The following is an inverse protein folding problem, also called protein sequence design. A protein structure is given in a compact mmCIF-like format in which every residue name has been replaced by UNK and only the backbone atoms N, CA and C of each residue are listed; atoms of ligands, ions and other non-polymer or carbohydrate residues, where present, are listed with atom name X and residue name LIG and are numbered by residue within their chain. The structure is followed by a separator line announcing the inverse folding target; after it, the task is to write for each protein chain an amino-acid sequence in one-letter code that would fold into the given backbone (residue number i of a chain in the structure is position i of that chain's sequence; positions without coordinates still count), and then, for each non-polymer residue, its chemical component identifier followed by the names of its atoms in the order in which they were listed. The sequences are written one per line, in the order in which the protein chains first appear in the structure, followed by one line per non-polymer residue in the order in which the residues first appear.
data_IF_809486087740
#
_entry.id   IF_809486087740
#
_cell.length_a   1.000
_cell.length_b   1.000
_cell.length_c   1.000
_cell.angle_alpha   90.00
_cell.angle_beta   90.00
_cell.angle_gamma   90.00
#
_symmetry.space_group_name_H-M   'P 1'
#
loop_
_entity.id
_entity.type
_entity.pdbx_description
1 polymer ?
#
# COMPACT_ATOMS: atom_id res chain seq x y z
N UNK A 1 -48.00 -83.03 -29.13
CA UNK A 1 -46.65 -82.88 -29.13
C UNK A 1 -45.99 -81.42 -29.42
N UNK A 2 -45.01 -81.84 -28.73
CA UNK A 2 -44.10 -80.10 -29.08
C UNK A 2 -43.92 -78.83 -28.41
N UNK A 3 -43.30 -79.28 -27.13
CA UNK A 3 -43.09 -78.73 -25.84
C UNK A 3 -41.57 -77.80 -26.31
N UNK A 4 -41.99 -76.43 -26.24
CA UNK A 4 -41.51 -75.37 -26.24
C UNK A 4 -40.64 -74.78 -25.14
N UNK A 5 -39.44 -74.65 -24.64
CA UNK A 5 -38.63 -74.64 -23.14
C UNK A 5 -38.42 -73.12 -23.23
N UNK A 6 -39.12 -71.99 -22.60
CA UNK A 6 -38.45 -70.69 -22.67
C UNK A 6 -37.21 -70.20 -21.52
N UNK A 7 -36.11 -70.42 -22.06
CA UNK A 7 -35.17 -70.56 -20.96
C UNK A 7 -35.10 -68.31 -20.63
N UNK A 8 -35.43 -68.07 -19.00
CA UNK A 8 -35.55 -66.58 -18.88
C UNK A 8 -33.95 -66.41 -18.22
N UNK A 9 -33.57 -65.33 -19.01
CA UNK A 9 -31.92 -64.46 -18.53
C UNK A 9 -32.67 -63.63 -17.50
N UNK A 10 -32.09 -63.77 -16.10
CA UNK A 10 -32.08 -63.00 -15.21
C UNK A 10 -30.84 -62.11 -15.35
N UNK A 11 -30.99 -60.55 -15.68
CA UNK A 11 -30.12 -59.51 -15.58
C UNK A 11 -29.52 -59.18 -14.43
N UNK A 12 -29.06 -59.47 -13.76
CA UNK A 12 -28.55 -59.08 -12.44
C UNK A 12 -27.77 -57.23 -12.77
N UNK A 13 -28.45 -56.06 -12.42
CA UNK A 13 -27.83 -54.88 -12.73
C UNK A 13 -27.39 -54.33 -11.29
N UNK A 14 -25.99 -54.57 -11.28
CA UNK A 14 -25.31 -53.56 -10.35
C UNK A 14 -25.33 -52.52 -10.51
N UNK A 15 -25.90 -51.91 -9.33
CA UNK A 15 -26.23 -50.20 -8.97
C UNK A 15 -24.87 -49.69 -8.64
N UNK A 16 -24.09 -49.22 -9.54
CA UNK A 16 -22.98 -48.44 -8.48
C UNK A 16 -23.44 -47.26 -7.94
N UNK A 17 -23.51 -47.17 -6.82
CA UNK A 17 -23.68 -45.82 -5.98
C UNK A 17 -22.52 -44.56 -6.02
N UNK A 18 -22.23 -44.10 -6.70
CA UNK A 18 -21.72 -43.03 -7.18
C UNK A 18 -21.88 -42.42 -5.36
N UNK A 19 -21.64 -42.38 -4.72
CA UNK A 19 -21.15 -41.31 -3.42
C UNK A 19 -20.10 -40.03 -3.65
N UNK A 20 -20.97 -39.09 -4.29
CA UNK A 20 -19.99 -37.80 -4.47
C UNK A 20 -20.58 -36.94 -3.40
N UNK A 21 -18.82 -37.14 -2.28
CA UNK A 21 -18.62 -36.27 -1.22
C UNK A 21 -18.47 -34.53 -2.25
N UNK A 22 -20.20 -34.07 -1.62
CA UNK A 22 -19.94 -32.78 -1.70
C UNK A 22 -19.26 -31.97 -0.62
N UNK A 23 -18.15 -31.75 -1.31
CA UNK A 23 -17.14 -30.82 -0.01
C UNK A 23 -17.76 -29.38 -0.02
N UNK A 24 -18.51 -29.16 1.21
CA UNK A 24 -19.02 -28.34 1.23
C UNK A 24 -17.64 -27.31 1.48
N UNK A 25 -18.04 -26.09 0.44
CA UNK A 25 -16.66 -25.07 0.64
C UNK A 25 -16.98 -24.03 2.09
N UNK A 26 -16.44 -24.70 2.64
CA UNK A 26 -16.29 -23.48 4.22
C UNK A 26 -16.73 -22.01 3.82
N UNK A 27 -17.46 -21.09 4.49
CA UNK A 27 -17.83 -20.15 3.94
C UNK A 27 -16.35 -19.23 4.46
N UNK A 28 -16.00 -18.35 4.01
CA UNK A 28 -14.26 -17.71 4.54
C UNK A 28 -15.43 -16.62 5.78
N UNK A 29 -14.03 -16.34 6.59
CA UNK A 29 -14.18 -15.58 7.90
C UNK A 29 -13.71 -14.14 7.37
N UNK A 30 -14.73 -13.33 7.47
CA UNK A 30 -14.61 -11.80 6.77
C UNK A 30 -13.70 -11.09 7.37
N UNK A 31 -12.76 -10.79 7.25
CA UNK A 31 -11.59 -9.40 7.80
C UNK A 31 -11.83 -7.99 7.33
N UNK A 32 -12.38 -7.16 7.70
CA UNK A 32 -12.33 -5.67 7.45
C UNK A 32 -11.06 -5.18 7.41
N UNK A 33 -10.83 -4.44 6.30
CA UNK A 33 -9.77 -4.20 5.65
C UNK A 33 -9.96 -2.56 5.14
N UNK A 34 -8.82 -1.67 5.32
CA UNK A 34 -9.14 -0.38 4.50
C UNK A 34 -7.71 -0.73 3.78
N UNK A 35 -8.15 -0.17 2.60
CA UNK A 35 -6.78 0.42 1.92
C UNK A 35 -6.87 1.75 1.07
N UNK A 36 -5.70 1.98 0.27
CA UNK A 36 -6.01 3.35 -0.46
C UNK A 36 -6.68 3.38 -1.78
N UNK A 37 -6.27 4.35 -3.03
CA UNK A 37 -6.78 4.18 -4.55
C UNK A 37 -6.48 2.60 -5.00
N UNK A 38 -7.02 2.36 -5.92
CA UNK A 38 -6.49 1.05 -6.99
C UNK A 38 -5.32 1.85 -7.64
N UNK A 39 -4.36 1.03 -8.12
CA UNK A 39 -3.07 1.34 -8.13
C UNK A 39 -2.25 1.95 -7.64
N UNK A 40 -2.26 2.30 -6.14
CA UNK A 40 -1.26 2.92 -5.00
C UNK A 40 -0.49 1.50 -4.79
N UNK A 41 0.85 1.61 -4.07
CA UNK A 41 1.35 0.62 -3.54
C UNK A 41 0.37 -0.36 -2.05
N UNK A 42 -0.03 0.35 -1.52
CA UNK A 42 -0.90 0.10 -0.36
C UNK A 42 -1.95 -0.71 -0.69
N UNK A 43 -2.83 -0.13 -2.22
CA UNK A 43 -3.88 -1.24 -2.69
C UNK A 43 -3.22 -2.52 -3.41
N UNK A 44 -1.87 -2.52 -3.77
CA UNK A 44 -1.33 -3.50 -4.61
C UNK A 44 -0.90 -4.58 -3.60
N UNK A 45 -0.32 -4.28 -2.39
CA UNK A 45 0.28 -4.93 -1.04
C UNK A 45 -1.31 -5.32 -0.37
N UNK A 46 -2.63 -5.42 -0.07
CA UNK A 46 -3.16 -5.29 0.63
C UNK A 46 -4.37 -6.31 -0.42
N UNK A 47 -4.51 -6.24 -1.64
CA UNK A 47 -4.60 -7.29 -2.75
C UNK A 47 -4.03 -8.56 -2.84
N UNK A 48 -2.47 -8.30 -2.46
CA UNK A 48 -1.56 -9.41 -2.77
C UNK A 48 -1.88 -10.31 -1.73
N UNK A 49 -1.68 -9.31 -0.10
CA UNK A 49 -2.10 -10.12 1.04
C UNK A 49 -3.30 -10.55 0.91
N UNK A 50 -4.83 -10.21 0.89
CA UNK A 50 -5.89 -11.21 0.69
C UNK A 50 -5.74 -12.54 -0.57
N UNK A 51 -4.89 -11.92 -1.87
CA UNK A 51 -5.05 -13.38 -2.78
C UNK A 51 -4.42 -14.63 -1.85
N UNK A 52 -3.23 -14.53 -1.19
CA UNK A 52 -2.72 -15.76 -0.51
C UNK A 52 -3.43 -16.43 0.81
N UNK A 53 -3.84 -15.29 1.60
CA UNK A 53 -5.20 -15.06 2.88
C UNK A 53 -5.68 -16.29 2.28
N UNK A 54 -6.80 -15.61 1.49
CA UNK A 54 -8.16 -16.30 0.69
C UNK A 54 -7.30 -17.30 0.34
N UNK A 55 -6.66 -17.76 -0.68
CA UNK A 55 -6.30 -19.18 -0.86
C UNK A 55 -5.88 -20.03 0.03
N UNK A 56 -5.51 -20.08 1.13
CA UNK A 56 -4.29 -20.78 1.70
C UNK A 56 -5.17 -20.93 3.57
N UNK A 57 -5.71 -20.06 3.85
CA UNK A 57 -6.55 -19.70 4.84
C UNK A 57 -8.53 -19.97 4.53
N UNK A 58 -8.59 -19.65 6.27
CA UNK A 58 -9.90 -19.82 6.05
C UNK A 58 -10.40 -18.06 6.55
N UNK A 59 -9.67 -17.05 6.30
CA UNK A 59 -9.75 -15.31 5.96
C UNK A 59 -9.54 -15.13 4.81
N UNK A 60 -10.25 -13.98 4.78
CA UNK A 60 -10.59 -13.31 3.49
C UNK A 60 -10.76 -12.00 4.07
N UNK A 61 -9.95 -11.21 3.31
CA UNK A 61 -9.91 -9.27 3.39
C UNK A 61 -11.23 -8.88 3.08
N UNK A 62 -12.18 -8.25 3.56
CA UNK A 62 -13.12 -7.57 3.28
C UNK A 62 -12.68 -5.78 3.06
N UNK A 63 -12.26 -5.88 1.91
CA UNK A 63 -11.63 -4.66 1.35
C UNK A 63 -12.38 -3.42 1.09
N UNK A 64 -12.08 -2.46 1.93
CA UNK A 64 -12.94 -0.83 1.60
C UNK A 64 -11.48 0.28 1.31
N UNK A 65 -11.59 0.61 -0.46
CA UNK A 65 -10.63 1.13 -0.93
C UNK A 65 -11.42 2.11 -0.81
N UNK A 66 -9.82 3.04 -1.60
CA UNK A 66 -10.14 4.32 -1.60
C UNK A 66 -9.83 5.32 -0.06
N UNK A 67 -9.82 5.11 1.01
CA UNK A 67 -9.53 5.52 2.11
C UNK A 67 -8.21 6.49 2.18
N UNK A 68 -8.04 7.66 2.99
CA UNK A 68 -7.15 8.01 3.76
C UNK A 68 -6.72 7.32 4.51
N UNK A 69 -5.47 6.76 4.34
CA UNK A 69 -4.29 5.64 5.30
C UNK A 69 -4.20 6.67 6.79
N UNK A 70 -4.35 7.62 6.76
CA UNK A 70 -4.18 8.62 8.08
C UNK A 70 -5.55 8.37 8.92
N UNK A 71 -6.65 8.17 8.58
CA UNK A 71 -7.83 8.09 9.03
C UNK A 71 -7.99 6.72 9.13
N UNK A 72 -7.63 5.55 8.55
CA UNK A 72 -7.79 3.99 8.70
C UNK A 72 -6.60 3.48 9.74
N UNK A 73 -6.31 4.48 10.41
CA UNK A 73 -4.71 3.54 10.96
C UNK A 73 -5.62 4.21 12.88
N UNK A 74 -6.91 5.07 12.82
CA UNK A 74 -7.47 5.44 13.49
C UNK A 74 -8.33 4.56 13.82
N UNK A 75 -9.47 4.10 12.54
CA UNK A 75 -10.17 2.90 12.96
C UNK A 75 -9.42 1.68 13.01
N UNK A 76 -7.85 1.21 13.00
CA UNK A 76 -7.03 0.09 13.27
C UNK A 76 -6.85 0.61 14.64
N UNK A 77 -6.16 1.27 15.19
CA UNK A 77 -6.38 1.52 16.46
C UNK A 77 -7.37 1.40 17.49
N UNK A 78 -8.36 1.82 17.16
CA UNK A 78 -9.50 1.62 17.41
C UNK A 78 -10.32 0.27 17.56
N UNK A 79 -9.54 -0.49 16.82
CA UNK A 79 -10.08 -1.97 16.75
C UNK A 79 -11.85 -1.76 15.57
N UNK A 80 -11.83 -0.97 15.01
CA UNK A 80 -13.05 -0.99 14.23
C UNK A 80 -12.50 -1.46 12.80
N UNK A 81 -11.56 -1.81 12.62
CA UNK A 81 -10.99 -2.43 11.06
C UNK A 81 -9.79 -3.11 11.84
N UNK A 82 -9.26 -4.41 10.73
CA UNK A 82 -8.45 -5.55 11.84
C UNK A 82 -7.51 -5.32 10.64
N UNK A 83 -7.09 -5.22 9.36
CA UNK A 83 -5.77 -5.14 8.73
C UNK A 83 -6.17 -3.46 7.94
N UNK A 84 -5.07 -2.81 7.84
CA UNK A 84 -4.93 -1.45 7.01
C UNK A 84 -3.28 -1.44 6.65
N UNK A 85 -2.65 -0.74 5.39
CA UNK A 85 -1.30 -0.14 5.22
C UNK A 85 -1.38 1.05 6.19
N UNK A 86 -0.11 0.96 7.08
CA UNK A 86 0.09 2.05 7.87
C UNK A 86 1.76 2.74 7.13
N UNK A 87 1.32 3.93 6.55
CA UNK A 87 2.80 5.34 6.03
C UNK A 87 3.71 4.98 7.51
N UNK A 88 4.34 4.95 7.31
CA UNK A 88 5.81 4.54 8.49
C UNK A 88 5.36 5.75 9.12
N UNK A 89 5.66 7.24 8.47
CA UNK A 89 6.10 8.77 8.60
C UNK A 89 4.25 9.01 9.41
N UNK A 90 3.63 8.41 9.24
CA UNK A 90 2.39 8.68 9.88
C UNK A 90 2.17 8.03 11.52
N UNK A 91 2.56 6.44 11.38
CA UNK A 91 3.12 6.08 13.06
C UNK A 91 3.99 6.89 13.59
N UNK A 92 4.88 7.41 13.22
CA UNK A 92 5.69 7.87 13.58
C UNK A 92 5.19 9.95 14.35
N UNK A 93 4.43 10.29 13.41
CA UNK A 93 3.28 11.24 14.18
C UNK A 93 2.18 10.63 14.95
N UNK A 94 1.86 9.95 14.79
CA UNK A 94 0.55 9.56 15.63
C UNK A 94 1.42 9.04 16.93
N UNK A 95 2.42 8.52 17.34
CA UNK A 95 2.90 7.89 18.43
C UNK A 95 3.59 9.18 19.02
N UNK A 96 3.76 10.45 18.28
CA UNK A 96 4.46 11.38 18.93
C UNK A 96 3.29 12.98 19.02
N UNK A 97 1.74 12.36 18.75
CA UNK A 97 0.86 13.54 18.38
C UNK A 97 1.71 14.83 17.67
N UNK A 98 1.62 14.60 16.22
CA UNK A 98 2.21 15.27 15.45
C UNK A 98 1.32 15.60 14.36
N UNK A 99 1.99 16.72 13.17
CA UNK A 99 1.20 16.51 12.32
C UNK A 99 -0.43 16.70 11.95
N UNK A 100 -1.03 15.68 11.66
CA UNK A 100 -2.33 15.57 11.08
C UNK A 100 -3.31 14.59 12.82
N UNK A 101 -2.28 14.40 13.44
CA UNK A 101 -2.62 14.24 14.69
C UNK A 101 -2.13 15.13 16.05
N UNK A 102 -2.16 16.43 15.88
CA UNK A 102 -1.52 17.35 16.55
C UNK A 102 -2.88 17.73 17.85
N UNK A 103 -4.03 17.77 17.41
CA UNK A 103 -5.61 17.68 17.75
C UNK A 103 -6.21 17.03 18.73
N UNK A 104 -5.34 15.71 18.38
CA UNK A 104 -6.02 14.51 19.06
C UNK A 104 -5.18 13.96 20.09
N UNK A 105 -6.11 14.46 21.60
CA UNK A 105 -5.69 14.17 22.92
C UNK A 105 -5.32 12.55 23.31
N UNK A 106 -5.49 11.43 22.32
CA UNK A 106 -5.41 10.69 22.73
C UNK A 106 -4.55 9.65 21.73
N UNK A 107 -3.55 10.66 20.73
CA UNK A 107 -3.01 10.02 19.52
C UNK A 107 -1.84 8.94 20.33
N UNK A 108 -1.67 9.62 20.95
CA UNK A 108 -0.58 8.30 21.27
C UNK A 108 -1.02 6.80 22.34
N UNK A 109 -2.17 7.10 23.09
CA UNK A 109 -3.04 5.90 23.54
C UNK A 109 -3.35 4.76 22.66
N UNK A 110 -3.98 5.69 21.45
CA UNK A 110 -4.09 5.14 19.98
C UNK A 110 -3.38 4.33 19.44
N UNK A 111 -1.74 5.17 19.04
CA UNK A 111 -0.90 4.56 18.48
C UNK A 111 -0.04 3.53 19.12
N UNK A 112 -0.57 3.23 20.89
CA UNK A 112 -0.21 1.79 21.13
C UNK A 112 -0.97 0.41 21.06
N UNK A 113 -2.00 1.00 20.20
CA UNK A 113 -2.67 -0.27 19.55
C UNK A 113 -2.63 -0.87 18.27
N UNK A 114 -1.55 0.08 17.31
CA UNK A 114 -1.23 -0.50 16.16
C UNK A 114 0.02 -1.78 16.34
N UNK A 115 0.21 -2.69 15.55
CA UNK A 115 0.89 -3.66 15.41
C UNK A 115 1.25 -3.06 13.48
N UNK A 116 2.31 -4.25 13.52
CA UNK A 116 2.72 -4.51 11.87
C UNK A 116 3.28 -6.16 11.65
N UNK A 117 2.85 -6.36 10.81
CA UNK A 117 2.50 -7.35 10.06
C UNK A 117 4.05 -7.69 9.06
N UNK A 118 4.13 -7.00 8.13
CA UNK A 118 5.42 -6.47 7.50
C UNK A 118 5.55 -5.48 6.91
N UNK A 119 6.67 -4.94 6.75
CA UNK A 119 6.81 -3.81 5.87
C UNK A 119 7.04 -3.91 4.40
N UNK A 120 7.05 -2.85 3.50
CA UNK A 120 7.38 -3.16 2.09
C UNK A 120 7.73 -1.55 1.52
N UNK A 121 8.74 -1.71 0.26
CA UNK A 121 8.73 -0.41 -0.35
C UNK A 121 6.72 0.26 -0.73
N UNK A 122 6.21 0.96 -0.97
CA UNK A 122 5.25 1.50 -1.40
C UNK A 122 4.97 2.29 -2.73
N UNK A 123 6.55 2.80 -2.99
CA UNK A 123 6.22 3.67 -4.28
C UNK A 123 7.65 4.63 -3.89
N UNK A 124 7.36 5.17 -5.01
CA UNK A 124 8.17 6.46 -5.42
C UNK A 124 7.27 7.95 -5.24
N UNK A 125 7.43 9.26 -4.65
CA UNK A 125 6.95 10.35 -4.92
C UNK A 125 6.69 10.84 -6.24
N UNK A 126 5.57 10.95 -7.50
CA UNK A 126 5.58 11.33 -8.28
C UNK A 126 5.01 12.78 -8.58
N UNK A 127 5.94 13.52 -9.48
CA UNK A 127 5.26 15.11 -9.16
C UNK A 127 4.77 15.27 -10.93
N UNK A 128 4.00 15.22 -11.36
CA UNK A 128 3.24 14.72 -12.84
C UNK A 128 2.82 16.59 -13.02
N UNK A 129 3.83 17.34 -13.98
CA UNK A 129 3.05 18.81 -14.33
C UNK A 129 2.85 18.45 -15.59
N UNK A 130 1.27 19.23 -16.08
CA UNK A 130 1.09 19.49 -17.14
C UNK A 130 2.02 19.66 -18.59
N UNK A 131 2.04 18.65 -19.57
CA UNK A 131 3.11 18.63 -20.15
C UNK A 131 3.42 19.78 -21.18
N UNK A 132 2.13 20.82 -21.21
CA UNK A 132 1.99 21.76 -22.56
C UNK A 132 2.60 23.01 -21.51
N UNK A 133 2.83 23.07 -19.90
CA UNK A 133 3.05 24.19 -19.25
C UNK A 133 4.47 24.13 -19.28
N UNK A 134 5.01 23.08 -19.80
CA UNK A 134 6.65 23.20 -20.10
C UNK A 134 8.07 23.26 -18.74
N UNK A 135 7.22 22.50 -17.35
CA UNK A 135 8.08 22.93 -16.22
C UNK A 135 8.92 21.50 -16.45
N UNK A 136 10.08 22.24 -15.76
CA UNK A 136 11.22 21.15 -15.93
C UNK A 136 11.45 20.09 -14.50
N UNK A 137 11.79 21.19 -13.77
CA UNK A 137 11.96 20.99 -12.30
C UNK A 137 11.30 21.09 -11.56
N UNK A 138 10.95 20.68 -9.90
CA UNK A 138 10.41 21.25 -8.93
C UNK A 138 10.62 22.78 -8.51
N UNK A 139 11.36 22.76 -8.54
CA UNK A 139 11.89 24.50 -8.85
C UNK A 139 10.70 25.34 -9.48
N UNK A 140 10.28 25.01 -10.60
CA UNK A 140 9.02 25.67 -11.21
C UNK A 140 7.76 25.35 -11.16
N UNK A 141 7.48 24.93 -9.93
CA UNK A 141 6.03 24.93 -9.35
C UNK A 141 5.96 26.38 -8.79
N UNK A 142 6.72 27.55 -8.71
CA UNK A 142 6.62 28.61 -8.37
C UNK A 142 5.33 29.74 -8.82
N UNK A 143 4.36 29.67 -8.36
CA UNK A 143 3.19 30.69 -8.95
C UNK A 143 2.34 29.60 -9.45
N UNK A 144 2.16 28.28 -9.20
CA UNK A 144 1.22 27.39 -9.65
C UNK A 144 0.70 26.67 -8.60
N UNK A 145 -0.57 26.05 -9.30
CA UNK A 145 -1.30 25.27 -8.72
C UNK A 145 -1.15 23.86 -8.16
N UNK A 146 -0.86 23.72 -6.93
CA UNK A 146 -0.12 22.12 -6.99
C UNK A 146 -0.96 21.43 -5.97
N UNK A 147 -1.70 20.19 -6.52
CA UNK A 147 -1.94 18.93 -6.02
C UNK A 147 -1.02 18.21 -4.88
N UNK A 148 -0.94 18.41 -3.54
CA UNK A 148 -0.61 17.95 -2.57
C UNK A 148 -0.70 16.69 -2.63
N UNK A 149 -1.53 16.21 -2.53
CA UNK A 149 -2.49 14.63 -1.52
C UNK A 149 -3.80 15.31 -0.82
N UNK A 150 -4.63 14.33 -0.19
CA UNK A 150 -5.58 14.76 0.62
C UNK A 150 -5.22 15.74 1.72
N UNK A 151 -6.07 16.28 2.08
CA UNK A 151 -6.28 16.90 2.96
C UNK A 151 -5.56 16.40 4.56
N UNK A 152 -4.62 16.62 5.31
CA UNK A 152 -4.61 15.55 6.32
C UNK A 152 -4.04 14.35 6.55
N UNK A 153 -3.29 14.13 5.05
CA UNK A 153 -2.89 12.80 4.67
C UNK A 153 -1.31 12.56 4.75
N UNK A 154 -0.85 11.63 4.84
CA UNK A 154 0.79 11.40 5.24
C UNK A 154 1.05 11.91 3.51
N UNK A 155 0.41 11.85 2.53
CA UNK A 155 0.95 12.00 1.35
C UNK A 155 1.26 13.50 0.90
N UNK A 156 0.17 14.36 1.67
CA UNK A 156 0.12 15.88 1.51
C UNK A 156 1.53 16.04 2.46
N UNK A 157 1.34 15.37 3.50
CA UNK A 157 2.45 16.18 4.51
C UNK A 157 3.81 15.61 4.08
N UNK A 158 4.17 14.73 3.26
CA UNK A 158 5.19 14.19 2.37
C UNK A 158 5.61 15.31 1.38
N UNK A 159 4.68 15.41 0.59
CA UNK A 159 4.99 16.42 -0.68
C UNK A 159 4.81 17.57 -0.38
N UNK A 160 4.79 18.17 0.81
CA UNK A 160 4.99 19.38 1.04
C UNK A 160 6.18 19.90 1.38
N UNK A 161 6.63 18.47 2.36
CA UNK A 161 7.83 18.52 3.02
C UNK A 161 8.98 18.36 2.02
N UNK A 162 8.73 17.74 0.57
CA UNK A 162 9.92 17.66 -0.71
C UNK A 162 9.91 18.81 -1.37
N UNK A 163 9.11 19.84 -1.30
CA UNK A 163 9.01 21.04 -1.91
C UNK A 163 9.67 21.87 -1.04
N UNK A 164 9.58 22.05 0.69
CA UNK A 164 10.09 22.74 1.25
C UNK A 164 11.72 22.44 1.65
N UNK A 165 12.08 21.11 1.21
CA UNK A 165 13.37 21.03 1.56
C UNK A 165 14.35 20.35 0.39
N UNK A 166 13.48 20.22 -0.43
CA UNK A 166 14.39 20.38 -2.23
C UNK A 166 14.51 21.54 -2.86
N UNK A 167 13.31 22.16 -2.54
CA UNK A 167 13.29 23.49 -3.46
C UNK A 167 13.00 25.17 -2.44
N UNK A 168 12.90 24.71 -1.39
CA UNK A 168 12.41 25.73 -0.24
C UNK A 168 10.99 26.72 -0.59
N UNK A 169 9.97 25.98 -0.69
CA UNK A 169 8.96 26.67 -1.33
C UNK A 169 7.82 26.27 -0.12
N UNK A 170 7.16 26.55 0.11
CA UNK A 170 5.97 26.77 1.32
C UNK A 170 4.59 26.97 0.50
N UNK A 171 3.16 25.81 0.46
CA UNK A 171 2.36 26.41 0.33
C UNK A 171 1.40 28.16 0.77
N UNK A 172 1.29 28.08 -0.03
CA UNK A 172 0.26 29.92 0.06
C UNK A 172 1.20 31.20 0.23
N UNK A 173 2.72 30.52 0.15
CA UNK A 173 3.10 31.76 -0.60
C UNK A 173 4.00 31.96 -1.67
N UNK A 174 4.51 30.37 -1.94
CA UNK A 174 5.76 29.94 -3.32
C UNK A 174 4.36 29.35 -4.36
N UNK A 175 3.54 28.88 -4.08
CA UNK A 175 2.42 28.36 -4.47
C UNK A 175 1.23 28.39 -4.20
N UNK A 176 0.23 27.90 -4.78
CA UNK A 176 -1.07 27.45 -4.60
C UNK A 176 -1.51 26.06 -4.12
N UNK A 177 -1.16 25.71 -2.92
CA UNK A 177 -1.80 24.15 -2.67
C UNK A 177 -3.04 23.85 -2.25
N UNK A 178 -3.26 22.77 -3.73
CA UNK A 178 -5.11 22.46 -3.55
C UNK A 178 -5.49 21.37 -2.71
N UNK A 179 -6.56 21.55 -2.23
CA UNK A 179 -7.13 20.65 -0.56
C UNK A 179 -8.16 19.70 -1.51
N UNK A 180 -8.03 18.70 -2.35
CA UNK A 180 -9.15 18.13 -2.40
C UNK A 180 -8.95 16.32 -1.93
N UNK A 181 -9.74 15.85 -2.42
CA UNK A 181 -10.07 14.18 -2.23
C UNK A 181 -8.88 13.40 -3.31
N UNK A 182 -9.00 11.72 -3.19
CA UNK A 182 -7.98 11.75 -4.45
C UNK A 182 -8.52 11.60 -5.97
N UNK A 183 -10.02 11.42 -6.10
CA UNK A 183 -10.32 11.03 -6.74
C UNK A 183 -10.66 12.48 -7.50
N UNK A 184 -11.18 13.37 -6.99
CA UNK A 184 -11.48 14.96 -7.24
C UNK A 184 -9.80 15.80 -7.62
N UNK A 185 -8.40 15.21 -7.39
CA UNK A 185 -7.39 15.95 -6.98
C UNK A 185 -7.05 15.44 -8.48
N UNK A 186 -7.50 14.47 -8.99
CA UNK A 186 -7.04 13.71 -10.29
C UNK A 186 -8.23 13.93 -11.23
N UNK A 187 -9.12 14.32 -11.17
CA UNK A 187 -9.75 14.94 -12.10
C UNK A 187 -9.67 16.58 -12.27
N UNK A 188 -9.63 17.11 -11.39
CA UNK A 188 -8.70 18.37 -11.62
C UNK A 188 -7.54 18.60 -12.39
N UNK A 189 -6.49 17.89 -12.09
CA UNK A 189 -5.48 17.76 -12.93
C UNK A 189 -5.69 17.12 -14.37
N UNK A 190 -6.58 16.06 -14.74
CA UNK A 190 -7.04 15.82 -15.85
C UNK A 190 -7.75 16.75 -16.57
N UNK A 191 -8.76 17.79 -16.07
CA UNK A 191 -9.21 19.19 -16.52
C UNK A 191 -8.75 20.31 -16.85
N UNK A 192 -6.91 20.27 -16.09
CA UNK A 192 -6.13 21.61 -16.37
C UNK A 192 -6.32 22.58 -14.86
N UNK A 193 -7.58 21.99 -14.28
CA UNK A 193 -7.40 22.93 -13.12
C UNK A 193 -6.62 23.29 -12.18
N UNK A 194 -5.29 22.13 -12.04
CA UNK A 194 -4.19 22.00 -11.36
C UNK A 194 -3.09 21.80 -12.28
N UNK A 195 -1.89 22.52 -11.89
CA UNK A 195 -0.65 22.32 -12.97
C UNK A 195 -0.15 21.29 -12.66
N UNK A 196 -0.07 21.12 -11.29
CA UNK A 196 0.88 19.68 -10.86
C UNK A 196 0.13 18.89 -10.03
N UNK A 197 0.16 17.62 -10.19
CA UNK A 197 -0.16 16.76 -9.30
C UNK A 197 0.53 15.91 -8.22
N UNK A 198 0.94 15.72 -7.06
CA UNK A 198 1.85 14.94 -6.47
C UNK A 198 0.98 13.83 -5.99
N UNK A 199 1.58 12.66 -6.78
CA UNK A 199 0.77 10.97 -6.25
C UNK A 199 2.07 10.43 -5.62
N UNK A 200 1.85 9.98 -4.72
CA UNK A 200 2.83 8.27 -4.23
C UNK A 200 2.51 7.53 -4.74
N UNK A 201 2.99 6.45 -5.79
CA UNK A 201 2.86 5.41 -6.53
C UNK A 201 4.05 4.68 -6.54
N UNK A 202 3.90 2.88 -6.96
CA UNK A 202 4.62 2.59 -7.87
C UNK A 202 5.29 2.87 -8.95
N UNK A 203 6.26 2.40 -8.91
CA UNK A 203 7.61 3.02 -10.67
C UNK A 203 6.07 1.80 -11.39
N UNK A 204 6.01 2.75 -12.73
CA UNK A 204 5.03 1.88 -13.68
C UNK A 204 3.51 1.66 -13.33
N UNK A 205 3.23 2.37 -12.06
CA UNK A 205 1.74 2.72 -11.51
C UNK A 205 0.57 2.93 -12.73
N UNK A 206 -0.59 1.24 -12.36
CA UNK A 206 -1.25 2.09 -14.17
C UNK A 206 -2.16 3.10 -13.84
N UNK A 207 -2.40 3.93 -12.61
CA UNK A 207 -2.77 5.58 -12.43
C UNK A 207 -2.19 6.73 -13.24
N UNK A 208 -0.66 6.47 -12.90
CA UNK A 208 0.25 7.17 -13.60
C UNK A 208 -0.15 7.04 -15.50
N UNK A 209 0.45 5.54 -15.69
CA UNK A 209 -0.24 5.40 -17.16
C UNK A 209 -1.26 5.52 -17.96
N UNK A 210 -2.45 5.75 -16.87
CA UNK A 210 -3.54 6.63 -17.11
C UNK A 210 -3.52 8.03 -17.57
N UNK A 211 -3.08 8.65 -16.66
CA UNK A 211 -2.90 10.24 -17.30
C UNK A 211 -2.02 10.15 -18.50
N UNK A 212 -0.72 9.45 -18.68
CA UNK A 212 -0.15 9.69 -19.59
C UNK A 212 -0.93 8.72 -21.10
N UNK A 213 -2.15 8.55 -20.70
CA UNK A 213 -3.22 7.77 -22.02
C UNK A 213 -3.81 9.05 -22.37
N UNK A 214 -3.82 9.79 -21.67
CA UNK A 214 -5.02 11.27 -21.92
C UNK A 214 -4.54 12.43 -22.35
N UNK A 215 -3.06 12.37 -21.40
CA UNK A 215 -2.21 13.91 -22.02
C UNK A 215 -0.84 13.27 -21.78
N UNK A 216 -0.42 14.58 -22.51
CA UNK A 216 1.50 14.28 -21.93
C UNK A 216 1.51 15.14 -20.71
N UNK A 217 2.40 14.89 -20.15
CA UNK A 217 3.02 15.11 -18.60
C UNK A 217 4.50 15.47 -18.42
N UNK A 218 5.37 15.99 -17.72
CA UNK A 218 6.43 16.13 -17.30
C UNK A 218 6.50 15.61 -15.86
N UNK A 219 7.36 14.45 -15.50
CA UNK A 219 7.88 14.01 -14.20
C UNK A 219 8.56 15.04 -13.77
N UNK A 220 8.51 16.22 -12.71
CA UNK A 220 9.41 16.85 -12.02
C UNK A 220 10.00 15.90 -10.76
N UNK A 221 11.29 16.17 -11.18
CA UNK A 221 12.30 15.55 -9.82
C UNK A 221 12.70 16.51 -8.92
N UNK A 222 13.81 16.15 -8.38
CA UNK A 222 15.04 16.71 -7.56
C UNK A 222 16.13 16.30 -8.50
N UNK A 223 17.27 18.23 -8.16
CA UNK A 223 18.24 18.13 -8.64
C UNK A 223 19.42 16.97 -7.73
N UNK A 224 20.20 16.47 -7.83
CA UNK A 224 21.39 16.05 -7.05
C UNK A 224 21.54 17.08 -6.28
N UNK A 225 21.84 18.55 -6.62
CA UNK A 225 22.45 19.25 -5.59
C UNK A 225 21.17 19.22 -4.08
N UNK A 226 19.99 19.80 -5.03
CA UNK A 226 19.03 19.52 -3.82
C UNK A 226 19.00 18.84 -3.16
N UNK A 227 18.64 17.40 -3.92
CA UNK A 227 19.15 16.27 -2.17
C UNK A 227 20.45 16.22 -1.74
N UNK A 228 21.54 17.07 -2.16
CA UNK A 228 22.43 17.19 -1.03
C UNK A 228 22.27 18.04 0.08
N UNK A 229 21.87 19.44 -1.10
CA UNK A 229 21.75 20.27 0.59
C UNK A 229 20.39 20.54 1.57
N UNK A 230 19.40 19.35 0.78
CA UNK A 230 18.39 19.35 1.82
C UNK A 230 19.15 18.15 2.82
N UNK A 231 19.88 17.30 2.82
CA UNK A 231 20.59 16.36 3.78
C UNK A 231 19.58 15.72 4.28
N UNK A 232 19.88 14.67 5.58
CA UNK A 232 18.85 13.80 6.04
C UNK A 232 16.91 14.30 6.46
N UNK A 233 17.45 16.02 6.05
CA UNK A 233 15.32 16.61 6.43
C UNK A 233 14.75 15.70 4.63
N UNK A 234 15.22 15.17 3.94
CA UNK A 234 14.50 14.73 2.93
C UNK A 234 14.06 13.63 3.54
N UNK A 235 15.25 12.84 3.99
CA UNK A 235 15.03 11.34 4.32
C UNK A 235 13.47 10.97 5.70
N UNK A 236 13.30 12.27 6.24
CA UNK A 236 13.35 12.08 7.76
C UNK A 236 11.63 11.03 7.24
N UNK A 237 11.37 10.14 8.71
CA UNK A 237 10.41 9.13 8.65
C UNK A 237 10.02 8.13 7.70
N UNK A 238 11.44 7.64 7.30
CA UNK A 238 10.78 6.28 6.94
C UNK A 238 11.54 6.29 5.04
N UNK A 239 11.91 7.49 4.82
CA UNK A 239 12.15 8.14 3.28
C UNK A 239 13.23 7.97 2.75
N UNK A 240 13.78 7.24 1.73
CA UNK A 240 14.97 7.79 1.04
C UNK A 240 14.82 7.95 -0.59
N UNK A 241 15.64 8.94 -0.66
CA UNK A 241 15.90 8.84 -2.73
C UNK A 241 16.08 7.92 -3.15
N UNK A 242 15.10 8.22 -4.32
CA UNK A 242 14.99 6.95 -5.20
C UNK A 242 15.06 7.56 -6.81
N UNK A 243 15.21 6.64 -7.44
CA UNK A 243 14.69 6.82 -9.23
C UNK A 243 13.63 6.32 -9.77
N UNK A 244 12.93 7.21 -10.48
CA UNK A 244 11.85 6.70 -11.32
C UNK A 244 12.83 6.49 -12.66
N UNK A 245 13.18 5.30 -13.45
CA UNK A 245 14.01 5.26 -14.32
C UNK A 245 13.40 6.06 -15.55
N UNK A 246 14.15 6.59 -16.38
CA UNK A 246 13.47 6.83 -18.24
C UNK A 246 12.87 5.76 -18.40
N UNK A 247 12.19 6.22 -19.49
CA UNK A 247 10.93 5.52 -20.71
C UNK A 247 9.99 4.62 -19.42
N UNK A 248 9.99 5.06 -18.19
CA UNK A 248 8.88 4.20 -17.39
C UNK A 248 7.22 4.11 -17.67
N UNK A 249 7.33 5.54 -18.90
CA UNK A 249 5.64 6.17 -18.41
C UNK A 249 5.97 6.24 -20.30
N UNK A 250 4.52 5.67 -20.58
CA UNK A 250 3.89 6.70 -22.25
C UNK A 250 3.50 8.17 -21.63
N UNK A 251 3.30 9.19 -22.59
CA UNK A 251 2.70 10.24 -22.62
C UNK A 251 4.03 11.40 -21.35
N UNK A 252 5.17 10.57 -20.73
CA UNK A 252 5.90 12.06 -20.55
C UNK A 252 6.80 11.95 -21.67
N UNK A 253 7.05 13.57 -21.06
CA UNK A 253 7.63 14.74 -22.19
C UNK A 253 9.28 14.31 -21.73
N UNK A 254 10.00 13.98 -20.57
CA UNK A 254 11.18 13.68 -20.08
C UNK A 254 11.85 12.29 -20.05
N UNK A 255 11.20 11.44 -21.05
CA UNK A 255 11.20 9.88 -21.04
C UNK A 255 12.12 9.37 -21.06
N UNK A 256 13.60 10.20 -21.18
CA UNK A 256 14.78 9.90 -21.85
C UNK A 256 15.76 10.20 -20.44
N UNK A 257 15.22 10.88 -19.10
CA UNK A 257 15.66 11.20 -17.78
C UNK A 257 15.28 10.34 -17.06
N UNK A 258 16.11 9.97 -16.09
CA UNK A 258 16.20 9.55 -14.80
C UNK A 258 15.72 10.58 -13.63
N UNK A 259 14.40 10.45 -13.03
CA UNK A 259 13.62 11.30 -12.42
C UNK A 259 14.17 11.13 -10.48
N UNK A 260 14.86 11.81 -10.11
CA UNK A 260 15.41 11.83 -8.76
C UNK A 260 13.62 11.92 -7.34
N UNK A 261 13.34 11.17 -7.22
CA UNK A 261 12.36 11.80 -6.01
C UNK A 261 12.75 10.78 -4.56
N UNK A 262 11.41 10.87 -3.97
CA UNK A 262 11.30 10.32 -2.86
C UNK A 262 10.76 8.78 -2.57
N UNK A 263 11.37 7.44 -2.57
CA UNK A 263 10.70 6.50 -2.10
C UNK A 263 10.19 6.47 -0.76
N UNK A 264 9.12 6.00 0.06
CA UNK A 264 8.47 5.78 0.87
C UNK A 264 7.89 4.74 1.22
N UNK A 265 7.62 3.86 2.73
CA UNK A 265 7.55 2.86 3.40
C UNK A 265 6.70 2.76 3.54
N UNK A 266 5.32 1.67 3.95
CA UNK A 266 4.39 1.34 4.24
C UNK A 266 4.72 0.15 5.36
N UNK A 267 4.17 -0.39 6.09
CA UNK A 267 3.79 -1.53 7.15
C UNK A 267 2.41 -2.07 6.60
N UNK A 268 2.09 -3.43 6.40
CA UNK A 268 0.93 -3.61 6.82
C UNK A 268 0.67 -4.31 7.75
N UNK A 269 -0.52 -3.22 8.08
CA UNK A 269 -0.87 -3.22 9.34
C UNK A 269 -1.98 -3.82 10.12
N UNK A 270 -1.69 -4.09 11.55
CA UNK A 270 -2.94 -5.17 12.14
C UNK A 270 -3.33 -4.26 13.53
N UNK A 271 -4.52 -4.16 13.64
CA UNK A 271 -5.24 -3.88 15.37
C UNK A 271 -4.66 -4.31 16.21
N UNK A 272 -4.28 -3.95 17.78
CA UNK A 272 -3.75 -5.19 18.46
C UNK A 272 -5.01 -5.51 19.27
N UNK A 273 -6.04 -5.58 18.68
CA UNK A 273 -7.83 -6.14 18.90
C UNK A 273 -7.78 -7.58 17.58
N UNK A 274 -6.91 -7.54 17.00
CA UNK A 274 -7.08 -8.64 16.10
C UNK A 274 -6.72 -10.11 16.77
N UNK A 275 -7.24 -10.93 16.03
CA UNK A 275 -7.29 -12.48 16.15
C UNK A 275 -5.85 -13.23 16.42
N UNK A 276 -5.10 -13.34 17.28
CA UNK A 276 -3.53 -14.18 17.07
C UNK A 276 -3.49 -15.10 15.87
N UNK A 277 -4.18 -16.15 15.94
CA UNK A 277 -4.10 -17.09 15.50
C UNK A 277 -4.43 -16.76 14.13
N UNK A 278 -5.07 -15.56 13.28
CA UNK A 278 -5.59 -15.60 12.14
C UNK A 278 -4.33 -14.73 11.47
N UNK A 279 -4.19 -13.69 12.56
CA UNK A 279 -2.64 -12.96 11.86
C UNK A 279 -1.88 -13.78 11.86
N UNK A 280 -1.09 -14.75 13.09
CA UNK A 280 -0.74 -15.95 12.46
C UNK A 280 -0.65 -16.75 10.98
N UNK A 281 -2.14 -17.35 10.96
CA UNK A 281 -1.81 -17.95 9.12
C UNK A 281 -2.39 -17.31 8.25
N UNK A 282 -2.28 -15.99 8.28
CA UNK A 282 -2.38 -15.29 6.95
C UNK A 282 -0.67 -14.48 6.89
N UNK A 283 0.12 -14.33 8.22
CA UNK A 283 1.33 -14.25 7.81
C UNK A 283 2.35 -15.33 7.53
N UNK A 284 1.69 -16.52 7.93
CA UNK A 284 2.62 -18.01 7.38
C UNK A 284 1.87 -18.24 5.89
N UNK A 285 0.62 -18.07 5.38
CA UNK A 285 -0.04 -18.29 3.89
C UNK A 285 1.05 -16.92 2.90
N UNK A 286 1.07 -15.97 3.31
CA UNK A 286 2.05 -15.51 2.85
C UNK A 286 3.78 -15.71 2.58
N UNK A 287 4.27 -15.96 3.60
CA UNK A 287 5.63 -16.24 3.66
C UNK A 287 5.62 -17.64 3.01
N UNK A 288 4.85 -18.92 2.92
CA UNK A 288 4.78 -20.19 2.16
C UNK A 288 4.23 -20.03 0.65
N UNK A 289 3.73 -18.38 0.43
CA UNK A 289 3.47 -18.71 -0.96
C UNK A 289 3.66 -17.53 -1.52
N UNK A 290 4.83 -16.59 -1.59
CA UNK A 290 5.18 -15.63 -1.89
C UNK A 290 5.79 -15.70 -3.28
N UNK A 291 5.55 -16.80 -4.35
CA UNK A 291 5.51 -16.57 -5.67
C UNK A 291 3.71 -16.19 -6.22
N UNK A 292 3.26 -16.67 -5.24
CA UNK A 292 1.60 -16.40 -6.04
C UNK A 292 1.38 -14.96 -5.25
N UNK A 293 2.11 -14.23 -4.06
CA UNK A 293 2.12 -13.10 -3.36
C UNK A 293 2.94 -12.21 -4.58
N UNK A 294 3.73 -12.44 -5.14
CA UNK A 294 4.57 -11.28 -6.12
C UNK A 294 4.24 -11.45 -7.50
N UNK A 295 2.80 -12.27 -7.78
CA UNK A 295 2.02 -12.50 -8.73
C UNK A 295 1.56 -10.96 -8.99
N UNK A 296 1.12 -10.39 -8.37
CA UNK A 296 0.12 -9.45 -7.81
C UNK A 296 0.70 -8.09 -8.79
N UNK A 297 2.04 -7.56 -7.99
CA UNK A 297 2.80 -6.99 -8.97
C UNK A 297 4.34 -6.79 -8.62
N UNK A 298 5.27 -6.33 -9.75
CA UNK A 298 6.65 -6.84 -9.53
C UNK A 298 7.57 -6.00 -8.68
N UNK A 299 6.60 -4.81 -8.10
CA UNK A 299 7.74 -4.18 -7.07
C UNK A 299 7.57 -5.32 -5.37
N UNK A 300 6.23 -6.17 -5.01
CA UNK A 300 6.45 -6.99 -3.80
C UNK A 300 7.68 -7.80 -4.41
N UNK A 301 8.36 -8.16 -5.23
CA UNK A 301 9.13 -8.45 -4.77
C UNK A 301 10.61 -8.32 -4.07
N UNK A 302 10.41 -6.72 -3.92
CA UNK A 302 11.21 -6.21 -2.78
C UNK A 302 10.82 -6.76 -1.18
N UNK A 303 9.93 -7.52 -0.90
CA UNK A 303 9.48 -8.15 0.15
C UNK A 303 10.13 -9.49 0.73
N UNK A 304 11.23 -9.29 1.19
CA UNK A 304 11.94 -10.04 1.29
C UNK A 304 12.50 -10.71 2.81
N UNK A 305 12.88 -11.76 3.10
CA UNK A 305 13.52 -11.81 4.48
C UNK A 305 14.44 -10.75 5.50
N UNK A 306 15.06 -10.09 4.18
CA UNK A 306 15.93 -9.32 4.84
C UNK A 306 15.33 -7.26 4.60
N UNK A 307 14.32 -7.26 4.35
CA UNK A 307 13.48 -6.31 4.32
C UNK A 307 12.34 -6.10 4.88
N UNK A 308 11.47 -7.37 5.32
CA UNK A 308 10.25 -7.22 5.62
C UNK A 308 9.86 -6.52 7.23
N UNK A 309 11.30 -6.28 7.89
CA UNK A 309 11.53 -5.73 9.08
C UNK A 309 11.96 -3.98 8.92
N UNK A 310 11.91 -3.54 7.11
CA UNK A 310 12.43 -2.03 7.28
C UNK A 310 11.54 -1.24 7.35
N UNK A 311 12.30 -0.32 8.49
CA UNK A 311 11.35 0.67 8.84
C UNK A 311 10.09 0.52 9.69
N UNK A 312 10.07 -0.43 10.00
CA UNK A 312 9.14 -0.65 10.87
C UNK A 312 9.38 -0.16 12.26
N UNK A 313 8.39 0.59 12.76
CA UNK A 313 8.57 1.38 14.17
C UNK A 313 7.15 1.21 15.00
N UNK A 314 6.43 0.36 14.82
CA UNK A 314 4.87 -0.40 15.69
C UNK A 314 5.66 -1.68 15.93
N UNK A 315 5.51 -2.43 17.08
CA UNK A 315 5.34 -3.61 17.65
C UNK A 315 4.72 -4.55 16.24
N UNK A 316 5.18 -5.59 16.70
CA UNK A 316 4.86 -6.85 15.74
C UNK A 316 3.76 -7.43 16.54
N UNK A 317 2.92 -7.51 15.64
CA UNK A 317 1.41 -8.39 15.80
C UNK A 317 2.15 -9.74 16.56
N UNK A 318 1.02 -9.74 17.99
CA UNK A 318 1.79 -11.24 18.35
C UNK A 318 1.77 -12.70 17.51
N UNK A 319 0.49 -13.04 16.83
CA UNK A 319 0.72 -13.68 15.48
C UNK A 319 1.95 -13.43 14.72
N UNK A 320 1.74 -12.18 14.03
CA UNK A 320 3.31 -12.37 13.04
C UNK A 320 4.42 -12.58 14.04
N UNK A 321 4.97 -12.26 14.87
CA UNK A 321 5.63 -12.50 16.01
C UNK A 321 5.72 -13.67 15.82
N UNK A 322 5.17 -14.56 16.41
CA UNK A 322 5.44 -15.88 16.80
C UNK A 322 5.67 -16.77 15.51
N UNK A 323 5.25 -16.53 13.92
CA UNK A 323 5.65 -17.12 12.87
C UNK A 323 7.10 -16.57 12.51
N UNK A 324 7.39 -15.63 12.85
CA UNK A 324 8.55 -15.08 12.35
C UNK A 324 9.34 -15.89 13.06
N UNK A 325 9.40 -15.95 14.27
CA UNK A 325 10.17 -16.75 15.40
C UNK A 325 10.34 -17.80 14.88
N UNK A 326 9.05 -18.37 14.82
CA UNK A 326 9.23 -19.95 14.18
C UNK A 326 9.79 -20.00 13.35
N UNK A 327 9.60 -19.62 12.10
CA UNK A 327 10.56 -19.74 10.91
C UNK A 327 12.02 -19.04 10.70
N UNK A 328 12.31 -18.89 11.88
CA UNK A 328 14.05 -18.28 11.81
C UNK A 328 14.15 -17.10 11.77
N UNK A 329 13.32 -15.91 11.18
CA UNK A 329 13.74 -14.51 11.24
C UNK A 329 14.51 -14.19 12.41
N UNK A 330 15.90 -13.11 11.69
CA UNK A 330 15.80 -11.76 12.76
C UNK A 330 15.10 -11.07 13.23
N UNK A 331 14.27 -10.90 14.40
CA UNK A 331 13.48 -10.24 14.19
C UNK A 331 13.95 -9.26 15.48
N UNK A 332 14.18 -7.94 14.93
CA UNK A 332 14.85 -6.56 16.22
C UNK A 332 14.27 -6.67 17.25
N UNK A 333 15.04 -6.16 18.14
CA UNK A 333 13.80 -6.07 19.58
C UNK A 333 13.32 -5.13 19.95
N UNK A 334 13.32 -3.80 18.92
CA UNK A 334 12.35 -2.78 18.77
C UNK A 334 10.60 -3.35 18.67
N UNK A 335 11.20 -4.38 17.97
CA UNK A 335 9.82 -5.11 17.33
C UNK A 335 8.82 -6.04 17.93
N UNK A 336 9.74 -6.89 19.10
CA UNK A 336 9.13 -7.61 19.63
C UNK A 336 7.91 -6.83 20.57
N UNK A 337 6.67 -8.02 20.46
CA UNK A 337 5.85 -6.88 21.63
C UNK A 337 5.83 -6.98 22.84
N UNK A 338 4.96 -6.38 23.42
CA UNK A 338 5.45 -6.84 25.21
C UNK A 338 4.80 -7.70 25.85
N UNK A 339 3.38 -8.32 25.15
CA UNK A 339 3.24 -9.00 25.37
C UNK A 339 3.13 -11.19 24.87
N UNK A 340 4.58 -11.04 24.65
CA UNK A 340 5.06 -11.87 23.55
C UNK A 340 6.14 -12.68 24.47
#
# INVERSE_FOLDING_TARGET
MHSIFKAGSLALVTAFTFSATMQTASAKDLVKAQTASPGSGAYVATVAFDKVSTAHTNYQLQINASQTLTKSMIGLAEGNIMIAPMPVAAVGHMQNQRAMYSKMGNAKELAANLRSIFSYEAGIYHFLADGDLGLKTLADVKGKKVYLGPPSGAASATSTRILKMGVGYESGKDFDGVKLGWPQGGQAFSDGQVDVYARPAPTGSSIVQQFGSNKTFTLLGLTKEQVEQAGDGLAAGGQNVAVIPSGTYSGQTNSDEDVLSLAFWHVMGASAAADEQMIYDMTKAMWENMEEFYSVAPVLRAVTKDTVFSQMIAPLHAGAYRYYKEAGFDIPANLIPADA
#
